data_IF_322642005723
#
_entry.id   IF_322642005723
#
_cell.length_a   1.000
_cell.length_b   1.000
_cell.length_c   1.000
_cell.angle_alpha   90.00
_cell.angle_beta   90.00
_cell.angle_gamma   90.00
#
_symmetry.space_group_name_H-M   'P 1'
#
loop_
_entity.id
_entity.type
_entity.pdbx_description
1 polymer ?
#
# COMPACT_ATOMS: atom_id res chain seq x y z
N UNK A 1 -1.20 28.95 -0.50
CA UNK A 1 0.11 29.14 -0.80
C UNK A 1 0.26 27.46 -0.81
N UNK A 2 0.72 27.01 -2.60
CA UNK A 2 0.76 25.64 -2.93
C UNK A 2 2.29 25.48 -2.43
N UNK A 3 2.24 24.07 -1.54
CA UNK A 3 3.31 23.47 -1.04
C UNK A 3 4.22 22.81 -2.96
N UNK A 4 5.18 23.32 -2.80
CA UNK A 4 6.53 22.98 -3.51
C UNK A 4 6.00 20.89 -3.82
N UNK A 5 5.73 20.94 -4.85
CA UNK A 5 5.54 19.03 -5.20
C UNK A 5 7.11 18.66 -4.87
N UNK A 6 7.06 17.72 -4.02
CA UNK A 6 8.29 17.02 -3.40
C UNK A 6 8.91 15.73 -5.02
N UNK A 7 10.06 16.13 -5.60
CA UNK A 7 10.21 15.27 -5.78
C UNK A 7 10.12 13.95 -6.58
N UNK A 8 9.61 12.82 -5.34
CA UNK A 8 8.51 12.07 -5.22
C UNK A 8 7.35 11.94 -5.96
N UNK A 9 6.44 13.40 -5.60
CA UNK A 9 5.62 13.65 -6.48
C UNK A 9 6.01 13.64 -7.94
N UNK A 10 6.59 14.02 -8.57
CA UNK A 10 6.77 14.32 -10.15
C UNK A 10 7.65 12.92 -10.98
N UNK A 11 8.22 12.25 -10.12
CA UNK A 11 8.57 10.63 -10.37
C UNK A 11 7.53 9.86 -10.78
N UNK A 12 6.46 9.93 -9.59
CA UNK A 12 5.48 9.14 -9.53
C UNK A 12 4.02 9.49 -10.81
N UNK A 13 3.94 10.66 -10.53
CA UNK A 13 3.53 11.34 -11.18
C UNK A 13 3.47 10.79 -13.14
N UNK A 14 4.81 10.94 -13.23
CA UNK A 14 5.45 10.30 -14.51
C UNK A 14 5.79 9.43 -14.60
N UNK A 15 5.87 8.38 -13.58
CA UNK A 15 5.86 7.12 -13.91
C UNK A 15 4.11 6.67 -14.41
N UNK A 16 3.28 7.02 -13.68
CA UNK A 16 2.03 6.69 -14.04
C UNK A 16 1.13 7.31 -15.25
N UNK A 17 1.97 8.08 -15.85
CA UNK A 17 1.29 8.89 -17.26
C UNK A 17 1.60 8.02 -18.37
N UNK A 18 2.74 6.95 -18.25
CA UNK A 18 2.10 6.22 -19.06
C UNK A 18 1.05 5.03 -19.54
N UNK A 19 0.70 4.83 -20.78
CA UNK A 19 -0.70 4.05 -21.20
C UNK A 19 -0.99 2.76 -20.32
N UNK A 20 0.15 1.98 -20.45
CA UNK A 20 -0.23 0.85 -19.45
C UNK A 20 0.06 0.61 -17.49
N UNK A 21 -0.52 -0.31 -17.68
CA UNK A 21 -0.92 -0.08 -15.57
C UNK A 21 0.61 -0.83 -15.38
N UNK A 22 1.88 -0.34 -15.01
CA UNK A 22 2.97 -0.32 -14.61
C UNK A 22 3.70 -1.11 -13.70
N UNK A 23 2.21 -1.20 -12.68
CA UNK A 23 2.14 -2.97 -11.75
C UNK A 23 1.36 -3.53 -12.29
N UNK A 24 0.34 -4.16 -13.42
CA UNK A 24 -0.35 -4.32 -13.82
C UNK A 24 -2.13 -4.57 -13.42
N UNK A 25 -2.94 -4.96 -13.30
CA UNK A 25 -4.04 -4.92 -12.42
C UNK A 25 -4.76 -5.93 -11.84
N UNK A 26 -4.14 -6.52 -11.48
CA UNK A 26 -4.43 -7.87 -10.90
C UNK A 26 -3.86 -7.18 -9.40
N UNK A 27 -4.67 -8.10 -8.32
CA UNK A 27 -4.13 -7.97 -6.90
C UNK A 27 -2.81 -8.03 -6.53
N UNK A 28 -1.96 -7.15 -5.53
CA UNK A 28 -0.80 -7.87 -4.81
C UNK A 28 -0.78 -9.03 -4.53
N UNK A 29 0.17 -9.94 -4.61
CA UNK A 29 -0.08 -11.32 -4.39
C UNK A 29 -0.08 -12.16 -2.96
N UNK A 30 0.27 -10.99 -2.24
CA UNK A 30 0.07 -11.17 -0.65
C UNK A 30 -0.80 -10.90 -0.01
N UNK A 31 -1.48 -9.43 -0.48
CA UNK A 31 -3.16 -9.14 -0.37
C UNK A 31 -3.99 -10.14 -1.03
N UNK A 32 -3.57 -10.86 -1.67
CA UNK A 32 -4.92 -11.94 -2.19
C UNK A 32 -4.90 -13.14 -1.29
N UNK A 33 -3.68 -13.67 -0.86
CA UNK A 33 -3.23 -14.39 0.00
C UNK A 33 -4.23 -14.08 1.32
N UNK A 34 -4.05 -13.03 1.73
CA UNK A 34 -4.83 -12.38 3.35
C UNK A 34 -6.45 -12.52 3.09
N UNK A 35 -6.84 -12.98 2.04
CA UNK A 35 -8.21 -12.73 1.05
C UNK A 35 -9.45 -13.51 2.87
N UNK A 36 -8.85 -15.00 3.01
CA UNK A 36 -9.67 -15.37 3.85
C UNK A 36 -9.39 -14.52 5.31
N UNK A 37 -8.93 -13.69 5.54
CA UNK A 37 -8.88 -12.83 6.90
C UNK A 37 -9.83 -11.42 7.11
N UNK A 38 -9.82 -11.02 5.49
CA UNK A 38 -10.78 -9.72 5.45
C UNK A 38 -12.11 -10.21 5.74
N UNK A 39 -12.88 -9.50 6.69
CA UNK A 39 -13.83 -9.32 7.21
C UNK A 39 -15.47 -9.73 5.84
N UNK A 40 -16.33 -9.92 5.91
CA UNK A 40 -17.60 -10.04 5.10
C UNK A 40 -17.85 -8.70 4.00
N UNK A 41 -18.18 -7.34 4.94
CA UNK A 41 -18.34 -6.06 4.78
C UNK A 41 -17.40 -5.22 6.00
N UNK A 42 -17.59 -3.98 5.60
CA UNK A 42 -16.68 -3.07 6.42
C UNK A 42 -16.13 -2.43 5.40
N UNK A 43 -15.39 -1.14 6.11
CA UNK A 43 -14.49 -0.21 5.70
C UNK A 43 -13.43 -0.54 5.05
N UNK A 44 -12.75 -0.24 4.28
CA UNK A 44 -11.27 -0.71 4.15
C UNK A 44 -10.66 0.73 3.48
N UNK A 45 -9.00 0.79 4.08
CA UNK A 45 -8.11 2.08 3.09
C UNK A 45 -7.14 1.06 2.57
N UNK A 46 -6.74 1.56 1.62
CA UNK A 46 -5.70 1.45 0.53
C UNK A 46 -4.66 2.53 0.74
N UNK A 47 -3.98 2.70 1.04
CA UNK A 47 -2.47 3.72 1.47
C UNK A 47 -1.89 3.74 0.15
N UNK A 48 -2.02 4.99 -0.18
CA UNK A 48 -0.72 5.38 -1.42
C UNK A 48 -0.97 4.25 -2.54
N UNK A 49 -2.12 3.53 -3.13
CA UNK A 49 -3.02 2.91 -3.94
C UNK A 49 -2.37 2.54 -5.59
N UNK A 50 -1.83 4.34 -6.18
CA UNK A 50 -1.34 4.39 -7.54
C UNK A 50 -2.23 4.20 -8.02
N UNK A 51 -2.27 2.97 -9.08
CA UNK A 51 -3.11 2.80 -10.26
C UNK A 51 -4.50 1.79 -9.51
N UNK A 52 -4.68 1.44 -8.50
CA UNK A 52 -5.76 1.30 -8.19
C UNK A 52 -5.60 -0.29 -7.76
N UNK A 53 -5.04 -1.10 -8.44
CA UNK A 53 -5.28 -2.78 -8.19
C UNK A 53 -5.83 -3.43 -7.06
N UNK A 54 -5.15 -2.87 -6.22
CA UNK A 54 -5.83 -3.42 -4.59
C UNK A 54 -6.35 -2.81 -4.09
N UNK A 55 -7.19 -1.58 -4.22
CA UNK A 55 -8.40 -1.16 -3.70
C UNK A 55 -9.40 -1.59 -4.41
N UNK A 56 -9.62 -1.46 -5.86
CA UNK A 56 -10.37 -2.20 -6.80
C UNK A 56 -10.32 -3.71 -6.52
N UNK A 57 -10.16 -4.59 -5.94
CA UNK A 57 -10.03 -5.93 -5.63
C UNK A 57 -10.80 -6.18 -4.63
N UNK A 58 -10.71 -5.29 -3.35
CA UNK A 58 -10.83 -5.16 -1.61
C UNK A 58 -12.55 -4.77 -2.44
N UNK A 59 -12.92 -4.34 -2.85
CA UNK A 59 -14.13 -3.50 -3.40
C UNK A 59 -14.52 -5.12 -3.93
N UNK A 60 -14.26 -5.72 -4.73
CA UNK A 60 -14.74 -7.09 -5.43
C UNK A 60 -15.22 -8.20 -4.41
N UNK A 61 -14.00 -7.76 -3.12
CA UNK A 61 -14.33 -8.98 -1.99
C UNK A 61 -15.32 -8.01 -1.02
N UNK A 62 -15.94 -7.18 -1.62
CA UNK A 62 -17.75 -6.30 -0.79
C UNK A 62 -17.44 -5.42 0.31
N UNK A 63 -16.22 -4.74 0.49
CA UNK A 63 -15.71 -3.61 1.25
C UNK A 63 -16.15 -2.43 0.81
N UNK A 64 -16.36 -1.56 1.26
CA UNK A 64 -16.43 -0.34 1.46
C UNK A 64 -14.95 0.46 1.21
N UNK A 65 -14.18 0.92 0.58
CA UNK A 65 -13.09 1.19 0.15
C UNK A 65 -12.69 2.44 -0.71
N UNK A 66 -12.16 3.33 0.66
CA UNK A 66 -11.04 4.70 -0.07
C UNK A 66 -9.71 4.22 0.32
N UNK A 67 -9.46 4.66 -1.36
CA UNK A 67 -8.06 4.65 -1.97
C UNK A 67 -7.89 6.10 -2.34
N UNK A 68 -6.30 6.58 -0.89
CA UNK A 68 -5.68 7.48 -1.63
C UNK A 68 -4.98 6.97 -2.42
N UNK A 69 -3.87 8.43 -3.58
CA UNK A 69 -2.61 8.40 -3.68
C UNK A 69 -2.50 10.23 -4.22
N UNK A 70 -1.74 10.04 -4.07
CA UNK A 70 -1.20 11.34 -4.18
C UNK A 70 -1.07 12.38 -5.74
N UNK A 71 -1.04 11.01 -6.93
CA UNK A 71 -0.61 11.08 -8.10
C UNK A 71 -1.78 11.15 -9.14
N UNK A 72 -2.46 12.44 -9.54
CA UNK A 72 -3.09 12.12 -10.25
C UNK A 72 -3.41 11.09 -11.30
N UNK A 73 -2.46 11.30 -12.13
CA UNK A 73 -2.21 10.08 -13.61
C UNK A 73 -2.57 8.65 -12.94
N UNK A 74 -1.91 8.54 -11.37
CA UNK A 74 -2.40 6.92 -11.12
C UNK A 74 -4.03 6.71 -10.91
N UNK A 75 -4.64 7.94 -10.03
CA UNK A 75 -5.62 7.90 -9.83
C UNK A 75 -7.05 7.40 -11.35
N UNK A 76 -6.75 8.51 -12.32
CA UNK A 76 -7.53 8.70 -13.49
C UNK A 76 -7.12 6.93 -13.52
N UNK A 77 -6.16 6.14 -13.87
CA UNK A 77 -6.71 4.69 -13.88
C UNK A 77 -6.72 3.92 -13.37
N UNK A 78 -6.76 4.35 -11.59
CA UNK A 78 -7.69 3.57 -10.69
C UNK A 78 -8.92 3.22 -11.23
N UNK A 79 -9.70 4.72 -11.61
CA UNK A 79 -11.17 4.98 -11.93
C UNK A 79 -11.46 4.73 -12.79
N UNK A 80 -10.41 3.81 -14.03
CA UNK A 80 -10.83 3.39 -15.65
C UNK A 80 -10.66 1.73 -14.72
N UNK A 81 -10.00 1.29 -13.95
CA UNK A 81 -9.82 -0.03 -13.58
C UNK A 81 -11.45 -0.38 -12.84
N UNK A 82 -11.62 0.61 -11.86
CA UNK A 82 -13.18 0.74 -10.93
C UNK A 82 -13.94 0.41 -11.42
N UNK A 83 -13.95 1.21 -12.65
CA UNK A 83 -14.88 1.21 -14.01
C UNK A 83 -15.35 -0.41 -14.93
N UNK A 84 -14.08 -0.68 -15.18
CA UNK A 84 -13.71 -1.37 -15.64
C UNK A 84 -14.44 -2.75 -15.18
N UNK A 85 -13.82 -2.76 -13.94
CA UNK A 85 -14.31 -4.07 -12.70
C UNK A 85 -15.52 -4.01 -11.82
N UNK A 86 -16.31 -2.62 -12.61
CA UNK A 86 -17.21 -2.41 -12.23
C UNK A 86 -18.27 -2.56 -10.54
N UNK A 87 -16.82 -1.73 -10.04
CA UNK A 87 -16.91 -1.92 -8.51
C UNK A 87 -16.89 -0.01 -8.39
N UNK A 88 -17.43 -0.10 -6.65
CA UNK A 88 -17.12 1.48 -6.27
C UNK A 88 -15.99 1.52 -5.48
N UNK A 89 -15.16 2.48 -6.02
CA UNK A 89 -13.97 2.84 -4.58
C UNK A 89 -14.25 4.12 -5.01
N UNK A 90 -13.99 4.68 -3.18
CA UNK A 90 -13.83 6.30 -2.92
C UNK A 90 -12.43 7.01 -3.18
N UNK A 91 -11.88 7.62 -4.33
CA UNK A 91 -10.49 8.17 -4.47
C UNK A 91 -10.04 9.32 -4.19
N UNK A 92 -9.66 9.57 -3.49
CA UNK A 92 -9.16 10.60 -2.77
C UNK A 92 -7.48 11.12 -3.22
N UNK A 93 -7.17 11.91 -3.45
CA UNK A 93 -6.14 12.75 -3.87
C UNK A 93 -5.36 13.56 -2.54
N UNK A 94 -4.53 12.66 -2.31
CA UNK A 94 -3.99 13.18 -0.79
C UNK A 94 -2.59 12.66 -1.22
N UNK A 95 -1.69 13.17 -0.02
CA UNK A 95 -0.74 13.18 0.18
C UNK A 95 -0.17 11.93 1.95
N UNK A 96 0.37 11.27 2.02
CA UNK A 96 -0.39 9.90 3.32
C UNK A 96 0.93 10.29 4.66
N UNK A 97 1.41 11.71 4.33
CA UNK A 97 2.07 12.61 5.36
C UNK A 97 1.50 13.12 5.68
N UNK A 98 0.95 14.08 5.17
CA UNK A 98 -0.31 15.02 5.87
C UNK A 98 -1.45 14.92 5.48
N UNK A 99 -1.89 14.10 5.43
CA UNK A 99 -3.51 13.72 5.21
C UNK A 99 -4.08 13.42 6.04
N UNK A 100 -5.10 13.81 6.78
CA UNK A 100 -5.95 13.65 8.19
C UNK A 100 -6.59 12.22 8.26
N UNK A 101 -5.84 11.59 8.83
CA UNK A 101 -6.53 10.21 8.90
C UNK A 101 -7.59 10.12 10.36
N UNK A 102 -8.90 9.42 9.63
CA UNK A 102 -9.83 9.54 10.84
C UNK A 102 -9.63 8.92 11.70
N UNK A 103 -10.00 9.08 12.94
CA UNK A 103 -9.46 7.96 14.61
C UNK A 103 -10.73 6.71 14.24
N UNK A 104 -10.48 5.46 14.44
CA UNK A 104 -10.77 4.25 14.26
C UNK A 104 -12.10 4.30 13.43
N UNK A 105 -11.58 4.45 12.21
CA UNK A 105 -12.34 4.40 10.80
C UNK A 105 -13.21 3.34 10.20
N UNK A 106 -11.61 2.57 9.45
CA UNK A 106 -11.44 1.21 9.04
C UNK A 106 -11.09 0.37 9.64
N UNK A 107 -12.42 -0.65 8.93
CA UNK A 107 -11.84 -2.41 9.30
C UNK A 107 -10.68 -2.89 8.84
N UNK A 108 -10.23 -2.13 7.61
CA UNK A 108 -8.94 -2.96 7.10
C UNK A 108 -7.69 -1.59 7.00
N UNK A 109 -6.96 -1.72 6.92
CA UNK A 109 -6.07 -0.92 6.37
C UNK A 109 -4.76 -1.43 5.88
N UNK A 110 -4.80 -1.05 4.00
CA UNK A 110 -3.66 -2.36 3.55
C UNK A 110 -2.36 -0.81 3.10
N UNK A 111 -1.21 -1.40 3.07
CA UNK A 111 -0.31 -0.51 2.96
C UNK A 111 0.67 -1.72 1.64
N UNK A 112 0.82 -1.34 0.45
CA UNK A 112 1.44 -2.56 -0.84
C UNK A 112 2.60 -1.67 -1.40
N UNK A 113 4.18 -1.77 -0.79
CA UNK A 113 5.04 -1.14 -1.70
C UNK A 113 4.89 0.14 -1.37
N UNK A 114 4.82 0.91 -0.67
CA UNK A 114 4.56 2.32 -0.73
C UNK A 114 6.08 2.72 0.06
N UNK A 115 7.08 2.46 -0.12
CA UNK A 115 8.74 2.92 0.34
C UNK A 115 9.39 3.87 -0.32
N UNK A 116 8.62 4.74 -0.42
CA UNK A 116 9.14 6.07 -0.80
C UNK A 116 9.26 6.65 0.10
N UNK A 117 8.56 6.48 1.28
CA UNK A 117 8.59 7.50 2.85
C UNK A 117 10.19 7.33 3.83
N UNK A 118 10.70 8.38 4.02
CA UNK A 118 11.65 8.51 4.55
C UNK A 118 11.24 8.25 6.00
N UNK A 119 12.27 7.69 6.98
CA UNK A 119 11.96 6.94 8.19
C UNK A 119 10.84 8.18 9.28
N UNK A 120 11.18 9.56 8.87
CA UNK A 120 10.56 10.46 10.03
C UNK A 120 9.29 10.66 9.02
N UNK A 121 8.94 10.31 7.39
CA UNK A 121 7.62 10.44 6.84
C UNK A 121 7.11 8.88 7.19
N UNK A 122 7.66 8.09 7.15
CA UNK A 122 6.88 6.84 7.38
C UNK A 122 6.44 6.62 9.08
N UNK A 123 7.34 7.06 9.86
CA UNK A 123 6.37 7.25 11.07
C UNK A 123 5.47 8.33 11.31
N UNK A 124 4.66 9.09 10.25
CA UNK A 124 3.55 9.88 10.23
C UNK A 124 2.71 8.84 10.09
N UNK A 125 2.96 7.99 8.67
CA UNK A 125 2.29 7.41 7.80
C UNK A 125 1.61 5.86 8.55
N UNK A 126 3.13 5.97 9.11
CA UNK A 126 2.07 4.74 10.02
C UNK A 126 1.48 4.38 11.39
N UNK A 127 1.54 5.86 12.13
CA UNK A 127 1.25 6.52 12.94
C UNK A 127 -0.36 6.98 12.70
N UNK A 128 -0.98 7.47 11.45
CA UNK A 128 -2.01 7.95 10.71
C UNK A 128 -3.24 6.32 10.79
N UNK A 129 -2.13 5.25 10.55
CA UNK A 129 -2.78 3.86 9.85
C UNK A 129 -3.08 3.10 11.18
N UNK A 130 -2.35 3.13 12.35
CA UNK A 130 -2.70 2.84 13.68
C UNK A 130 -3.46 3.26 14.27
N UNK A 131 -4.19 5.09 13.68
CA UNK A 131 -4.85 5.59 14.62
C UNK A 131 -6.24 5.36 13.84
N UNK A 132 -6.45 5.59 12.66
CA UNK A 132 -7.85 5.30 11.04
C UNK A 132 -7.88 3.97 11.97
N UNK A 133 -7.25 2.84 12.35
CA UNK A 133 -7.52 1.77 12.54
C UNK A 133 -8.46 1.17 13.29
N UNK A 134 -9.92 0.95 13.47
CA UNK A 134 -10.77 0.05 14.68
C UNK A 134 -10.08 -0.56 15.33
N UNK A 135 -10.31 -0.70 16.56
CA UNK A 135 -9.98 -1.97 17.95
C UNK A 135 -10.54 -3.19 17.19
N UNK A 136 -9.47 -4.34 16.90
CA UNK A 136 -9.78 -5.37 16.47
C UNK A 136 -9.67 -5.75 14.53
N UNK A 137 -9.51 -4.05 14.37
CA UNK A 137 -9.61 -4.19 12.55
C UNK A 137 -8.25 -4.90 12.01
N UNK A 138 -7.66 -4.92 10.65
CA UNK A 138 -6.92 -5.96 10.29
C UNK A 138 -6.46 -4.95 9.68
N UNK A 139 -4.37 -4.87 9.96
CA UNK A 139 -3.27 -4.26 9.16
C UNK A 139 -3.04 -5.26 8.30
N UNK A 140 -2.83 -5.25 7.03
CA UNK A 140 -2.02 -5.76 5.92
C UNK A 140 -0.69 -4.96 5.46
N UNK A 141 0.52 -5.17 5.61
CA UNK A 141 1.73 -4.62 4.82
C UNK A 141 2.62 -5.39 4.13
N UNK A 142 2.97 -4.99 2.77
CA UNK A 142 4.26 -6.12 2.41
C UNK A 142 5.17 -4.46 1.93
N UNK A 143 5.83 -5.08 1.60
CA UNK A 143 7.38 -4.18 1.12
C UNK A 143 8.63 -4.91 1.12
N UNK A 144 9.63 -4.43 0.12
CA UNK A 144 10.89 -5.13 0.18
C UNK A 144 11.52 -5.11 2.04
N UNK A 145 12.56 -5.90 1.75
CA UNK A 145 13.85 -6.34 2.47
C UNK A 145 14.90 -5.32 2.56
N UNK A 146 16.14 -5.39 2.94
CA UNK A 146 17.33 -4.94 3.07
C UNK A 146 18.11 -5.68 2.33
N UNK A 147 17.29 -6.91 2.05
CA UNK A 147 18.20 -7.89 0.94
C UNK A 147 17.83 -7.85 -0.75
N UNK A 148 16.85 -7.05 -1.02
CA UNK A 148 16.45 -6.26 -2.29
C UNK A 148 17.28 -5.47 -2.92
N UNK A 149 18.41 -5.10 -2.54
CA UNK A 149 19.71 -4.28 -2.80
C UNK A 149 20.33 -4.97 -3.42
N UNK A 150 20.47 -6.11 -3.24
CA UNK A 150 21.56 -7.83 -4.17
C UNK A 150 20.60 -7.77 -5.26
N UNK A 151 19.40 -7.72 -5.16
CA UNK A 151 18.53 -7.98 -6.39
C UNK A 151 18.63 -6.98 -7.54
N UNK A 152 18.93 -5.51 -7.12
CA UNK A 152 18.20 -4.40 -7.79
C UNK A 152 17.15 -4.50 -8.78
N UNK A 153 16.45 -5.45 -8.67
CA UNK A 153 14.98 -5.77 -9.98
C UNK A 153 13.95 -4.79 -9.44
N UNK A 154 13.90 -3.81 -8.30
CA UNK A 154 12.86 -2.86 -7.76
C UNK A 154 13.03 -2.67 -6.48
N UNK A 155 12.12 -1.92 -6.26
CA UNK A 155 12.22 -0.76 -4.53
C UNK A 155 13.06 0.17 -4.37
N UNK A 156 13.10 0.43 -3.12
CA UNK A 156 14.16 1.64 -3.05
C UNK A 156 15.44 1.38 -2.87
N UNK A 157 16.36 2.47 -3.41
CA UNK A 157 17.89 2.42 -3.34
C UNK A 157 18.48 2.23 -1.56
N UNK A 158 17.48 2.98 -1.07
CA UNK A 158 17.93 3.75 0.42
C UNK A 158 17.60 3.53 1.30
N UNK A 159 18.55 2.22 1.49
CA UNK A 159 18.73 1.34 2.76
C UNK A 159 17.40 1.48 4.22
N UNK A 160 17.44 2.59 4.57
CA UNK A 160 16.37 3.15 5.58
C UNK A 160 14.78 3.40 5.30
N UNK A 161 14.49 3.15 3.96
CA UNK A 161 13.59 3.14 3.65
C UNK A 161 12.94 1.63 3.14
N UNK A 162 13.46 0.62 3.48
CA UNK A 162 13.28 -0.77 3.37
C UNK A 162 13.12 -1.15 4.90
N UNK A 163 12.27 -2.19 4.62
CA UNK A 163 11.53 -2.96 5.71
C UNK A 163 11.89 -4.24 6.70
N UNK A 164 12.09 -3.99 8.16
CA UNK A 164 12.50 -5.44 8.91
C UNK A 164 11.45 -5.79 9.34
N UNK A 165 11.23 -6.73 9.60
CA UNK A 165 10.55 -7.54 11.23
C UNK A 165 10.67 -6.64 12.45
N UNK A 166 12.05 -6.13 12.84
CA UNK A 166 11.94 -5.58 13.80
C UNK A 166 11.44 -3.70 14.09
N UNK A 167 11.63 -3.25 13.16
CA UNK A 167 10.88 -1.92 12.43
C UNK A 167 9.49 -2.27 12.28
N UNK A 168 8.95 -3.35 12.00
CA UNK A 168 7.15 -3.23 12.19
C UNK A 168 7.36 -3.23 13.33
N UNK A 169 7.52 -4.61 14.20
CA UNK A 169 6.79 -4.99 15.39
C UNK A 169 7.27 -3.68 16.52
N UNK A 170 7.96 -2.88 16.23
CA UNK A 170 7.97 -1.73 16.78
C UNK A 170 6.98 -0.66 16.23
N UNK A 171 7.34 -0.44 15.08
CA UNK A 171 5.65 0.37 14.84
C UNK A 171 4.57 0.06 15.30
N UNK A 172 4.19 -0.92 15.41
CA UNK A 172 2.60 -1.75 15.08
C UNK A 172 2.82 -2.09 17.26
N UNK A 173 3.49 -2.02 17.58
CA UNK A 173 3.57 -2.61 19.26
C UNK A 173 1.98 -2.53 19.73
N UNK A 174 1.76 -2.99 20.59
CA UNK A 174 0.52 -3.67 21.10
C UNK A 174 -0.52 -4.15 20.28
N UNK A 175 -0.20 -4.25 18.55
CA UNK A 175 -1.26 -4.83 17.85
C UNK A 175 -1.00 -6.51 18.42
N UNK A 176 -2.12 -7.41 17.91
CA UNK A 176 -2.35 -8.78 18.28
C UNK A 176 -2.47 -9.26 16.82
N UNK A 177 -2.09 -11.16 17.04
CA UNK A 177 -2.11 -11.94 15.96
C UNK A 177 -0.90 -11.44 14.89
N UNK A 178 -0.18 -10.99 15.13
CA UNK A 178 1.09 -10.72 14.61
C UNK A 178 1.48 -11.62 13.31
N UNK A 179 1.05 -11.72 12.13
CA UNK A 179 1.84 -12.86 11.48
C UNK A 179 2.65 -12.70 10.63
N UNK A 180 4.19 -12.68 10.44
CA UNK A 180 5.25 -12.04 9.41
C UNK A 180 5.62 -13.36 7.83
N UNK A 181 5.50 -12.72 7.36
CA UNK A 181 6.39 -13.44 6.27
C UNK A 181 7.46 -13.14 5.49
N UNK A 182 8.56 -13.70 5.47
CA UNK A 182 9.78 -13.07 4.76
C UNK A 182 9.81 -13.91 3.95
N UNK A 183 9.98 -13.75 2.43
CA UNK A 183 10.01 -14.60 1.02
C UNK A 183 11.22 -14.16 0.06
N UNK A 184 11.60 -14.87 -0.55
CA UNK A 184 12.64 -14.49 -1.71
C UNK A 184 11.75 -15.41 -2.95
N UNK A 185 11.42 -14.76 -3.74
CA UNK A 185 10.55 -14.65 -5.16
C UNK A 185 10.63 -14.14 -5.93
N UNK A 186 10.29 -14.76 -7.43
CA UNK A 186 10.53 -14.25 -8.47
C UNK A 186 8.63 -13.30 -8.63
N UNK A 187 9.19 -12.35 -8.85
CA UNK A 187 7.75 -11.40 -9.03
C UNK A 187 7.56 -11.02 -10.15
N UNK A 188 5.91 -10.81 -10.65
CA UNK A 188 5.49 -10.93 -11.94
C UNK A 188 4.49 -10.13 -11.55
N UNK A 189 4.60 -9.21 -11.35
CA UNK A 189 3.34 -7.58 -11.09
C UNK A 189 3.51 -6.56 -12.14
N UNK A 190 2.89 -6.37 -13.18
CA UNK A 190 3.27 -5.77 -14.67
C UNK A 190 4.97 -5.54 -14.39
N UNK A 191 5.27 -4.52 -15.26
CA UNK A 191 6.65 -4.11 -16.42
C UNK A 191 7.70 -3.53 -14.66
N UNK A 192 7.19 -3.29 -13.59
CA UNK A 192 7.79 -2.60 -12.70
C UNK A 192 8.21 -2.97 -11.39
N UNK A 193 7.38 -4.68 -11.73
CA UNK A 193 7.63 -5.56 -10.29
C UNK A 193 7.98 -7.24 -10.85
N UNK A 194 8.98 -6.97 -11.51
CA UNK A 194 9.48 -8.00 -12.44
C UNK A 194 10.79 -8.55 -11.52
N UNK A 195 11.46 -10.00 -11.77
CA UNK A 195 12.51 -10.42 -11.45
C UNK A 195 12.22 -10.74 -9.84
N UNK A 196 13.68 -11.19 -9.52
CA UNK A 196 13.81 -11.85 -8.04
C UNK A 196 13.60 -10.61 -6.64
N UNK A 197 12.89 -10.97 -5.92
CA UNK A 197 12.63 -9.71 -5.03
C UNK A 197 12.40 -10.51 -3.41
N UNK A 198 13.39 -9.76 -2.59
CA UNK A 198 13.30 -9.95 -1.09
C UNK A 198 12.05 -9.25 -0.24
N UNK A 199 10.88 -9.78 0.01
CA UNK A 199 9.74 -9.01 0.81
C UNK A 199 9.63 -9.64 1.68
N UNK A 200 8.96 -8.74 2.78
CA UNK A 200 8.40 -8.89 4.29
C UNK A 200 6.89 -8.32 4.07
N UNK A 201 5.89 -9.29 4.45
CA UNK A 201 4.50 -9.13 4.87
C UNK A 201 4.21 -9.00 6.35
N UNK A 202 3.08 -8.32 6.81
CA UNK A 202 2.66 -8.66 8.06
C UNK A 202 0.90 -8.10 7.89
N UNK A 203 0.53 -9.44 8.42
CA UNK A 203 -0.76 -9.31 8.86
C UNK A 203 -0.67 -8.83 10.73
N UNK A 204 -1.67 -8.09 10.87
CA UNK A 204 -2.14 -7.96 12.65
C UNK A 204 -2.96 -7.23 12.87
N UNK A 205 -3.95 -7.32 13.90
CA UNK A 205 -4.96 -7.01 14.83
C UNK A 205 -4.76 -5.80 15.54
N UNK A 206 -5.15 -4.34 15.78
CA UNK A 206 -4.88 -3.35 15.82
C UNK A 206 -5.87 -4.01 17.73
#
# INVERSE_FOLDING_TARGET
MGREKSGEYDRWQTRYSVPDYIFGKEPNYFLAKCKSLLPASGRALTVADGEGRNGVWLAEQGLDVLSNDFAPAGQEKAKALAREHKVNVTFELADVHDWTYPDNHFDVVVEIFTQFSNPTQRAIKWNGMRTTLRPGGLLIIQGYTPKQLIYGTGGPKELDHLYTRPMLEEAFAGFKDMVFTEEELEMHEGSSHGGMSAVIGLTARK
#
